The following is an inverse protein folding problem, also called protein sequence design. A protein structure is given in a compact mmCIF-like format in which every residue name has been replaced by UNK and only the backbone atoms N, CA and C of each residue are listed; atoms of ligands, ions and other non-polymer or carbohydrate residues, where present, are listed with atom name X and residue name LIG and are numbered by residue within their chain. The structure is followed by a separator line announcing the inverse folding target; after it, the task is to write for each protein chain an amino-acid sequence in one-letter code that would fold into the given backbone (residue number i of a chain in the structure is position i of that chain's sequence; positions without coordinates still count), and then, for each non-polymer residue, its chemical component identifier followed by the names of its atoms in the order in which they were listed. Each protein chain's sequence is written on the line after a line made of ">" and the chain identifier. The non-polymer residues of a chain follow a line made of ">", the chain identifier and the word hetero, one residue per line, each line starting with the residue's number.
data_IF_932576779906
#
_entry.id   IF_932576779906
#
_cell.length_a   1.000
_cell.length_b   1.000
_cell.length_c   1.000
_cell.angle_alpha   90.00
_cell.angle_beta   90.00
_cell.angle_gamma   90.00
#
_symmetry.space_group_name_H-M   'P 1'
#
loop_
_entity.id
_entity.type
_entity.pdbx_description
1 polymer ?
#
# COMPACT_ATOMS: atom_id res chain seq x y z
N UNK A 1 5.69 -18.20 -0.43
CA UNK A 1 5.97 -17.36 0.83
C UNK A 1 4.31 -16.86 0.89
N UNK A 2 2.97 -16.57 0.90
CA UNK A 2 2.04 -16.37 0.99
C UNK A 2 2.13 -14.67 1.66
N UNK A 3 1.56 -13.71 1.30
CA UNK A 3 1.46 -12.09 1.94
C UNK A 3 -0.14 -12.32 1.90
N UNK A 4 -0.70 -12.44 2.92
CA UNK A 4 -2.29 -12.08 3.06
C UNK A 4 -2.24 -10.24 3.46
N UNK A 5 -2.59 -9.35 1.78
CA UNK A 5 -2.89 -8.49 1.52
C UNK A 5 -3.99 -7.97 2.39
N UNK A 6 -4.44 -6.52 3.03
CA UNK A 6 -5.92 -6.65 3.06
C UNK A 6 -6.79 -6.10 1.57
N UNK A 7 -7.73 -6.30 1.22
CA UNK A 7 -8.03 -6.48 0.10
C UNK A 7 -7.88 -4.70 -0.85
N UNK A 8 -8.17 -3.63 -0.19
CA UNK A 8 -7.79 -2.19 -0.62
C UNK A 8 -6.42 -2.25 -1.29
N UNK A 9 -5.29 -2.85 -0.07
CA UNK A 9 -3.86 -2.80 -0.31
C UNK A 9 -3.73 -3.74 -1.41
N UNK A 10 -4.29 -5.27 -1.55
CA UNK A 10 -4.03 -5.62 -3.12
C UNK A 10 -4.50 -5.14 -4.38
N UNK A 11 -5.86 -4.40 -4.28
CA UNK A 11 -6.46 -3.53 -5.61
C UNK A 11 -5.62 -2.44 -6.05
N UNK A 12 -4.52 -1.91 -4.44
CA UNK A 12 -3.97 -0.79 -4.77
C UNK A 12 -2.57 -1.37 -5.72
N UNK A 13 -2.04 -2.41 -5.10
CA UNK A 13 -0.97 -2.80 -5.96
C UNK A 13 -1.17 -3.41 -7.03
N UNK A 14 -2.39 -4.22 -7.24
CA UNK A 14 -2.83 -4.63 -8.79
C UNK A 14 -2.78 -3.18 -9.72
N UNK A 15 -3.53 -2.25 -9.56
CA UNK A 15 -3.51 -1.02 -10.12
C UNK A 15 -2.45 -0.38 -10.29
N UNK A 16 -1.26 -0.60 -9.68
CA UNK A 16 -0.14 0.20 -9.76
C UNK A 16 0.66 -0.44 -10.91
N UNK A 17 0.50 -1.84 -10.78
CA UNK A 17 1.17 -3.02 -11.81
C UNK A 17 0.77 -3.33 -12.62
N UNK A 18 -0.04 -2.45 -13.23
CA UNK A 18 -1.23 -2.15 -14.43
C UNK A 18 -0.95 -0.96 -14.71
N UNK A 19 -1.06 0.29 -14.14
CA UNK A 19 -0.37 1.12 -14.80
C UNK A 19 0.84 1.27 -15.51
N UNK A 20 1.89 0.58 -14.88
CA UNK A 20 3.28 0.55 -14.86
C UNK A 20 3.60 -0.53 -15.79
N UNK A 21 2.56 -1.49 -16.39
CA UNK A 21 2.61 -2.41 -17.41
C UNK A 21 3.99 -3.55 -16.95
N UNK A 22 3.95 -3.73 -15.84
CA UNK A 22 4.72 -4.89 -14.66
C UNK A 22 3.88 -5.53 -14.27
N UNK A 23 4.66 -7.02 -13.93
CA UNK A 23 4.29 -7.96 -13.03
C UNK A 23 3.93 -7.35 -11.66
N UNK A 24 2.85 -7.71 -10.90
CA UNK A 24 3.01 -7.70 -9.58
C UNK A 24 4.09 -8.38 -8.78
N UNK A 25 5.38 -9.12 -8.79
CA UNK A 25 6.30 -9.73 -8.63
C UNK A 25 7.45 -8.72 -8.83
N UNK A 26 7.39 -7.94 -10.15
CA UNK A 26 8.24 -6.82 -10.53
C UNK A 26 8.07 -6.09 -9.93
N UNK A 27 6.93 -5.53 -9.66
CA UNK A 27 6.52 -4.80 -8.54
C UNK A 27 7.27 -4.39 -7.36
N UNK A 28 6.84 -5.35 -6.84
CA UNK A 28 7.67 -5.99 -5.01
C UNK A 28 8.85 -5.91 -5.02
N UNK A 29 9.00 -6.81 -6.09
CA UNK A 29 10.88 -6.84 -6.10
C UNK A 29 11.25 -5.04 -6.17
N UNK A 30 11.09 -4.55 -7.12
CA UNK A 30 11.32 -2.60 -7.16
C UNK A 30 11.28 -2.11 -6.06
N UNK A 31 10.07 -2.19 -5.08
CA UNK A 31 9.93 -1.90 -3.94
C UNK A 31 11.05 -2.06 -2.35
N UNK A 32 11.26 -3.63 -2.83
CA UNK A 32 12.04 -4.48 -1.89
C UNK A 32 13.71 -3.84 -2.23
N UNK A 33 13.91 -3.18 -3.60
CA UNK A 33 14.92 -2.91 -3.54
C UNK A 33 15.36 -1.27 -3.12
N UNK A 34 14.15 -0.91 -3.19
CA UNK A 34 14.10 0.65 -2.69
C UNK A 34 14.47 0.69 -0.77
N UNK A 35 15.54 0.35 -0.55
CA UNK A 35 15.78 -0.16 0.67
C UNK A 35 15.54 1.44 1.52
N UNK A 36 14.95 2.12 1.30
CA UNK A 36 14.45 3.27 2.34
C UNK A 36 13.44 3.63 2.67
N UNK A 37 12.42 3.44 1.75
CA UNK A 37 10.93 3.81 2.00
C UNK A 37 10.22 3.08 2.85
N UNK A 38 9.60 2.92 4.02
CA UNK A 38 8.86 3.09 4.83
C UNK A 38 7.68 3.11 4.24
N UNK A 39 6.69 2.21 4.15
CA UNK A 39 5.21 2.07 3.43
C UNK A 39 4.46 3.08 4.68
N UNK A 40 4.92 3.64 5.48
CA UNK A 40 3.93 5.12 5.89
C UNK A 40 4.56 6.48 5.32
N UNK A 41 5.50 6.27 4.76
CA UNK A 41 6.05 7.16 3.77
C UNK A 41 5.60 7.29 2.41
N UNK A 42 5.13 5.98 2.19
CA UNK A 42 4.67 6.28 0.72
C UNK A 42 3.18 6.36 0.79
N UNK A 43 2.67 6.37 1.74
CA UNK A 43 1.24 6.87 1.75
C UNK A 43 0.95 8.25 2.78
N UNK A 44 2.09 8.64 2.56
CA UNK A 44 2.50 10.13 2.83
C UNK A 44 2.80 10.87 1.69
N UNK A 45 3.14 10.75 0.42
CA UNK A 45 3.81 11.13 -0.49
C UNK A 45 2.83 11.08 -1.96
N UNK A 46 1.81 9.65 -1.69
CA UNK A 46 0.98 9.87 -2.86
C UNK A 46 -0.44 9.96 -1.87
N UNK A 47 -1.23 11.28 -1.69
CA UNK A 47 -2.66 11.82 -1.62
C UNK A 47 -3.64 10.74 -1.72
N UNK A 48 -4.14 10.77 -0.62
CA UNK A 48 -5.32 9.62 -0.84
C UNK A 48 -6.18 9.78 -1.68
N UNK A 49 -6.45 8.34 -2.75
CA UNK A 49 -7.88 8.62 -3.42
C UNK A 49 -8.47 9.03 -2.73
N UNK A 50 -9.63 10.26 -3.21
CA UNK A 50 -10.52 10.76 -2.58
C UNK A 50 -11.58 10.21 -1.66
N UNK A 51 -11.79 8.76 -1.98
CA UNK A 51 -12.16 7.89 -0.99
C UNK A 51 -12.05 8.25 0.70
N UNK A 52 -10.37 8.28 0.62
CA UNK A 52 -9.76 8.71 2.36
C UNK A 52 -9.68 9.93 2.35
N UNK A 53 -9.85 11.14 1.83
CA UNK A 53 -9.90 12.48 2.52
C UNK A 53 -10.31 12.79 4.06
N UNK A 54 -11.33 12.35 4.23
CA UNK A 54 -11.91 12.14 6.05
C UNK A 54 -11.38 11.16 6.84
N UNK A 55 -10.41 10.07 6.34
CA UNK A 55 -10.00 8.80 7.14
C UNK A 55 -8.63 9.26 7.66
N UNK A 56 -8.26 9.77 9.00
CA UNK A 56 -7.42 9.89 9.95
C UNK A 56 -6.29 8.39 9.79
N UNK A 57 -5.48 8.74 9.24
CA UNK A 57 -4.33 7.85 8.69
C UNK A 57 -4.18 7.07 10.25
N UNK A 58 -3.54 7.79 11.42
CA UNK A 58 -3.55 7.11 12.34
C UNK A 58 -4.61 6.51 13.10
N UNK A 59 -5.74 7.09 12.73
CA UNK A 59 -6.93 6.14 13.49
C UNK A 59 -7.26 4.73 12.86
N UNK A 60 -7.06 4.68 11.54
CA UNK A 60 -6.77 3.56 10.86
C UNK A 60 -6.00 2.80 10.95
N UNK A 61 -4.15 2.83 11.33
CA UNK A 61 -3.86 2.14 12.26
C UNK A 61 -3.70 1.74 13.11
N UNK A 62 -4.12 2.21 14.15
CA UNK A 62 -4.74 1.75 15.61
C UNK A 62 -5.52 0.61 15.61
N UNK A 63 -6.70 0.95 14.51
CA UNK A 63 -7.68 -0.32 14.26
C UNK A 63 -7.23 -1.35 14.33
N UNK A 64 -6.97 -1.29 12.72
CA UNK A 64 -6.07 -2.25 12.26
C UNK A 64 -4.72 -3.24 12.89
N UNK A 65 -4.58 -2.67 14.31
CA UNK A 65 -3.64 -2.74 14.81
C UNK A 65 -4.29 -4.41 16.33
N UNK A 66 -5.42 -3.46 16.65
CA UNK A 66 -6.14 -3.97 17.69
C UNK A 66 -7.04 -4.94 17.41
N UNK A 67 -7.41 -5.29 15.85
CA UNK A 67 -7.86 -6.80 15.52
C UNK A 67 -7.56 -7.95 15.38
N UNK A 68 -5.94 -7.41 15.19
CA UNK A 68 -5.10 -8.83 15.53
C UNK A 68 -4.67 -9.79 16.67
#
# INVERSE_FOLDING_TARGET
>A
MVIDLPPHIEQMVLNQALARNISVSALIEQWAKQDDMLLIDFFKQNPPIDAFADIDPVAYQRAVRDEW
#
